data_IF_331450606686
#
_entry.id   IF_331450606686
#
_cell.length_a   1.000
_cell.length_b   1.000
_cell.length_c   1.000
_cell.angle_alpha   90.00
_cell.angle_beta   90.00
_cell.angle_gamma   90.00
#
_symmetry.space_group_name_H-M   'P 1'
#
loop_
_entity.id
_entity.type
_entity.pdbx_description
1 polymer ?
#
# COMPACT_ATOMS: atom_id res chain seq x y z
N UNK A 1 -44.66 26.56 32.53
CA UNK A 1 -45.38 25.12 31.77
C UNK A 1 -44.14 23.87 32.28
N UNK A 2 -44.07 23.38 33.29
CA UNK A 2 -42.89 22.11 33.15
C UNK A 2 -43.99 21.16 33.42
N UNK A 3 -43.58 20.18 33.28
CA UNK A 3 -44.17 18.72 33.32
C UNK A 3 -42.78 17.58 33.71
N UNK A 4 -42.68 17.17 34.91
CA UNK A 4 -41.98 16.01 35.08
C UNK A 4 -43.04 15.02 35.08
N UNK A 5 -42.48 14.03 34.76
CA UNK A 5 -42.85 12.51 35.79
C UNK A 5 -41.71 11.07 35.47
N UNK A 6 -40.90 10.92 36.38
CA UNK A 6 -40.34 9.81 36.31
C UNK A 6 -40.59 8.77 37.36
N UNK A 7 -40.23 7.68 36.62
CA UNK A 7 -40.60 6.21 37.30
C UNK A 7 -39.69 4.81 36.64
N UNK A 8 -38.50 4.69 37.29
CA UNK A 8 -37.95 4.27 38.48
C UNK A 8 -38.29 2.47 37.92
N UNK A 9 -36.82 2.08 37.92
CA UNK A 9 -37.08 0.52 38.57
C UNK A 9 -36.53 -0.92 37.78
N UNK A 10 -35.74 -1.48 36.83
CA UNK A 10 -36.11 -2.97 37.74
C UNK A 10 -34.31 -3.64 37.01
N UNK A 11 -33.43 -3.69 38.25
CA UNK A 11 -32.46 -4.75 38.10
C UNK A 11 -31.50 -5.56 36.87
N UNK A 12 -30.78 -5.19 37.15
CA UNK A 12 -29.36 -6.50 36.81
C UNK A 12 -29.56 -7.79 35.98
N UNK A 13 -28.96 -7.91 34.81
CA UNK A 13 -28.38 -9.06 34.50
C UNK A 13 -27.27 -9.08 34.36
N UNK A 14 -26.13 -9.57 35.01
CA UNK A 14 -24.73 -9.74 34.56
C UNK A 14 -24.82 -10.76 34.02
N UNK A 15 -24.43 -11.12 32.61
CA UNK A 15 -23.64 -12.52 32.02
C UNK A 15 -22.54 -12.00 31.74
N UNK A 16 -20.98 -12.54 32.72
CA UNK A 16 -19.93 -12.44 32.21
C UNK A 16 -20.32 -14.20 31.09
N UNK A 17 -19.86 -13.38 29.77
CA UNK A 17 -19.14 -14.26 28.90
C UNK A 17 -18.32 -13.71 28.44
N UNK A 18 -17.28 -14.97 29.56
CA UNK A 18 -15.84 -14.90 29.13
C UNK A 18 -15.91 -16.18 27.72
N UNK A 19 -15.99 -15.37 26.46
CA UNK A 19 -15.29 -15.75 25.79
C UNK A 19 -13.96 -15.94 25.34
N UNK A 20 -13.50 -17.00 25.36
CA UNK A 20 -12.38 -17.65 25.24
C UNK A 20 -13.06 -17.57 23.66
N UNK A 21 -11.22 -16.48 23.36
CA UNK A 21 -10.87 -16.06 22.04
C UNK A 21 -10.23 -17.60 22.00
N UNK A 22 -10.71 -18.57 21.25
CA UNK A 22 -9.66 -19.39 20.74
C UNK A 22 -9.32 -19.09 19.44
N UNK A 23 -8.47 -18.29 19.48
CA UNK A 23 -7.22 -18.29 18.04
C UNK A 23 -7.66 -19.77 17.39
N UNK A 24 -9.11 -19.58 16.24
CA UNK A 24 -8.84 -20.59 15.03
C UNK A 24 -7.95 -19.62 14.83
N UNK A 25 -6.92 -20.80 14.32
CA UNK A 25 -5.82 -20.87 12.58
C UNK A 25 -6.81 -20.78 11.74
N UNK A 26 -6.86 -19.48 11.14
CA UNK A 26 -6.99 -19.17 9.80
C UNK A 26 -6.68 -19.51 8.88
N UNK A 27 -7.24 -20.87 8.22
CA UNK A 27 -6.35 -21.44 7.42
C UNK A 27 -6.41 -20.57 6.12
N UNK A 28 -5.41 -19.60 5.55
CA UNK A 28 -5.02 -19.22 4.99
C UNK A 28 -5.30 -20.08 3.57
N UNK A 29 -6.25 -19.65 2.82
CA UNK A 29 -6.55 -20.24 1.14
C UNK A 29 -5.31 -19.48 0.49
N UNK A 30 -4.58 -20.31 0.24
CA UNK A 30 -3.51 -20.02 -1.14
C UNK A 30 -4.01 -19.44 -2.31
N UNK A 31 -3.29 -18.53 -2.47
CA UNK A 31 -4.06 -17.69 -3.57
C UNK A 31 -4.05 -18.02 -4.83
N UNK A 32 -5.24 -17.64 -5.89
CA UNK A 32 -4.98 -18.92 -6.92
C UNK A 32 -3.75 -18.90 -7.57
N UNK A 33 -3.43 -19.65 -7.99
CA UNK A 33 -2.07 -19.04 -9.52
C UNK A 33 -2.20 -18.42 -10.18
N UNK A 34 -1.05 -17.46 -10.09
CA UNK A 34 -1.61 -16.75 -11.39
C UNK A 34 -2.28 -17.40 -13.06
N UNK A 35 -3.09 -16.82 -13.74
CA UNK A 35 -3.52 -17.16 -15.19
C UNK A 35 -2.11 -17.32 -15.97
N UNK A 36 -2.12 -18.13 -16.39
CA UNK A 36 -1.13 -18.88 -17.78
C UNK A 36 -0.86 -16.90 -18.26
N UNK A 37 0.73 -16.52 -19.00
CA UNK A 37 1.09 -15.78 -19.30
C UNK A 37 0.31 -14.71 -20.40
N UNK A 38 -0.14 -13.55 -20.05
CA UNK A 38 -0.64 -12.96 -20.95
C UNK A 38 0.47 -12.23 -21.28
N UNK A 39 0.37 -12.18 -22.47
CA UNK A 39 1.57 -11.12 -23.35
C UNK A 39 2.33 -10.24 -22.43
N UNK A 40 1.55 -9.69 -21.72
CA UNK A 40 1.94 -8.29 -20.96
C UNK A 40 3.38 -9.05 -19.51
N UNK A 41 4.27 -8.02 -20.23
CA UNK A 41 5.37 -8.00 -19.59
C UNK A 41 6.34 -6.53 -19.29
N UNK A 42 7.02 -6.83 -18.40
CA UNK A 42 7.71 -5.63 -17.80
C UNK A 42 8.80 -5.37 -19.24
N UNK A 43 9.15 -4.38 -19.81
CA UNK A 43 9.94 -3.83 -20.65
C UNK A 43 10.74 -2.51 -20.51
N UNK A 44 10.88 -2.83 -19.18
CA UNK A 44 11.95 -1.36 -18.29
C UNK A 44 12.77 -2.27 -17.37
N UNK A 45 13.66 -1.60 -16.84
CA UNK A 45 14.44 -2.04 -15.96
C UNK A 45 15.33 -1.06 -14.64
N UNK A 46 14.51 -1.66 -13.36
CA UNK A 46 14.74 -0.50 -12.23
C UNK A 46 16.55 0.11 -12.97
N UNK A 47 15.92 1.82 -11.97
CA UNK A 47 17.49 2.75 -12.50
C UNK A 47 17.49 2.69 -11.22
N UNK A 48 19.05 1.96 -10.64
CA UNK A 48 19.44 1.64 -9.84
C UNK A 48 20.49 2.62 -9.22
N UNK A 49 20.37 2.85 -7.67
CA UNK A 49 20.78 4.11 -7.01
C UNK A 49 21.68 4.06 -5.94
N UNK A 50 22.40 4.69 -5.03
CA UNK A 50 23.18 4.40 -3.59
C UNK A 50 22.16 4.86 -2.90
N UNK A 51 22.93 4.80 -1.15
CA UNK A 51 22.57 5.48 -0.31
C UNK A 51 22.65 6.28 0.11
N UNK A 52 23.05 7.43 -1.22
CA UNK A 52 23.65 8.50 -1.23
C UNK A 52 22.78 9.26 -2.62
N UNK A 53 22.40 10.40 -2.49
CA UNK A 53 22.34 11.12 -3.97
C UNK A 53 20.80 11.46 -4.31
N UNK A 54 20.76 11.39 -5.19
CA UNK A 54 19.16 11.52 -6.19
C UNK A 54 18.84 10.29 -5.84
N UNK A 55 16.67 10.60 -5.86
CA UNK A 55 16.15 9.33 -5.40
C UNK A 55 16.27 8.75 -7.01
N UNK A 56 16.37 6.92 -6.50
CA UNK A 56 16.68 5.91 -7.20
C UNK A 56 15.88 4.82 -6.57
N UNK A 57 15.63 3.72 -7.55
CA UNK A 57 15.85 2.33 -7.18
C UNK A 57 16.65 1.63 -6.37
N UNK A 58 16.28 1.10 -4.81
CA UNK A 58 17.16 0.78 -4.02
C UNK A 58 16.58 -0.48 -3.32
N UNK A 59 18.00 -1.70 -3.11
CA UNK A 59 17.63 -2.05 -1.91
C UNK A 59 19.19 -2.80 -0.94
N UNK A 60 18.76 -1.70 0.13
CA UNK A 60 19.69 -2.07 1.12
C UNK A 60 19.23 -2.86 1.91
N UNK A 61 19.73 -4.42 1.96
CA UNK A 61 19.28 -5.37 3.27
C UNK A 61 18.41 -6.39 2.88
N UNK A 62 17.29 -5.80 2.14
CA UNK A 62 15.84 -7.18 2.08
C UNK A 62 16.56 -8.06 1.33
N UNK A 63 16.44 -9.39 1.95
CA UNK A 63 16.53 -10.81 1.77
C UNK A 63 14.99 -10.84 1.46
N UNK A 64 14.49 -11.26 0.10
CA UNK A 64 13.36 -11.80 -0.26
C UNK A 64 13.01 -13.27 -0.15
N UNK A 65 14.20 -14.07 0.38
CA UNK A 65 13.89 -15.40 0.78
C UNK A 65 13.68 -15.72 2.37
N UNK A 66 14.00 -14.09 3.31
CA UNK A 66 13.93 -14.48 4.89
C UNK A 66 12.28 -13.82 5.21
N UNK A 67 11.51 -13.46 4.06
CA UNK A 67 9.76 -12.57 4.32
C UNK A 67 9.01 -13.97 4.51
N UNK A 68 8.29 -13.86 5.36
CA UNK A 68 7.17 -14.74 5.84
C UNK A 68 5.86 -13.98 6.05
N UNK A 69 6.06 -12.54 6.42
CA UNK A 69 5.18 -11.80 6.43
C UNK A 69 4.82 -10.57 6.09
N UNK A 70 4.44 -10.19 5.39
CA UNK A 70 3.94 -8.39 4.97
C UNK A 70 2.99 -8.35 5.64
N UNK A 71 3.31 -6.52 6.03
CA UNK A 71 2.41 -5.65 6.64
C UNK A 71 2.38 -5.08 5.61
N UNK A 72 1.03 -4.39 5.49
CA UNK A 72 1.17 -3.41 3.89
C UNK A 72 0.14 -2.36 4.41
N UNK A 73 0.83 -0.60 4.22
CA UNK A 73 -0.21 0.43 4.88
C UNK A 73 0.15 0.95 3.00
N UNK A 74 -1.08 1.74 3.00
CA UNK A 74 -1.11 2.64 1.76
C UNK A 74 -2.46 2.68 1.19
N UNK A 75 -2.43 3.30 0.04
CA UNK A 75 -3.98 4.13 -0.71
C UNK A 75 -4.34 3.06 -1.69
N UNK A 76 -4.33 2.22 -2.22
CA UNK A 76 -4.74 1.83 -3.30
C UNK A 76 -4.89 -0.07 -3.61
N UNK A 77 -5.38 -0.61 -2.06
CA UNK A 77 -5.17 -2.42 -2.02
C UNK A 77 -6.58 -2.56 -1.69
N UNK A 78 -7.97 -1.73 -1.78
CA UNK A 78 -8.89 -2.20 -1.36
C UNK A 78 -10.13 -1.11 -1.02
N UNK A 79 -11.15 -1.13 -1.34
CA UNK A 79 -12.57 -0.21 -0.80
C UNK A 79 -13.00 -0.90 -0.09
N UNK A 80 -12.96 -1.04 1.24
CA UNK A 80 -13.59 -1.62 2.20
C UNK A 80 -15.17 -0.58 2.59
N UNK A 81 -16.00 -1.46 2.55
CA UNK A 81 -17.07 -0.60 3.44
C UNK A 81 -17.84 -1.29 4.40
N UNK A 82 -17.21 -2.31 4.53
CA UNK A 82 -17.19 -3.28 6.08
C UNK A 82 -15.56 -3.20 6.97
N UNK A 83 -16.51 -2.66 8.48
CA UNK A 83 -15.54 -2.66 9.78
C UNK A 83 -13.93 -3.50 10.52
N UNK A 84 -13.74 -4.27 9.39
CA UNK A 84 -12.34 -4.82 9.84
C UNK A 84 -11.23 -4.91 8.57
N UNK A 85 -9.94 -4.88 9.37
CA UNK A 85 -8.64 -5.65 8.56
C UNK A 85 -8.99 -7.16 7.87
N UNK A 86 -9.63 -7.39 6.60
CA UNK A 86 -9.66 -8.91 6.35
C UNK A 86 -8.46 -9.60 6.11
N UNK A 87 -8.87 -10.36 7.17
CA UNK A 87 -7.60 -11.48 7.00
C UNK A 87 -8.13 -12.71 6.20
N UNK A 88 -9.02 -12.60 5.92
CA UNK A 88 -9.70 -12.98 4.86
C UNK A 88 -10.33 -12.75 3.02
N UNK A 89 -9.40 -13.10 2.39
CA UNK A 89 -9.43 -12.68 0.67
C UNK A 89 -10.23 -13.88 0.23
N UNK A 90 -11.42 -13.72 -0.05
CA UNK A 90 -12.82 -14.25 -0.74
C UNK A 90 -12.02 -14.32 -2.40
N UNK A 91 -11.80 -15.78 -3.05
CA UNK A 91 -11.66 -15.10 -4.18
C UNK A 91 -12.44 -14.87 -5.35
N UNK A 92 -11.75 -14.10 -5.88
CA UNK A 92 -12.60 -13.26 -6.33
C UNK A 92 -13.61 -13.77 -7.28
N UNK A 93 -15.02 -13.19 -7.18
CA UNK A 93 -15.88 -13.06 -8.81
C UNK A 93 -16.28 -11.55 -8.86
N UNK A 94 -15.83 -11.75 -10.39
CA UNK A 94 -16.43 -10.14 -10.71
C UNK A 94 -17.83 -10.18 -10.75
N UNK A 95 -18.67 -9.68 -9.84
CA UNK A 95 -20.10 -9.35 -9.87
C UNK A 95 -20.43 -8.31 -11.35
N UNK A 96 -21.22 -8.55 -11.93
CA UNK A 96 -21.47 -8.16 -13.51
C UNK A 96 -21.37 -6.38 -13.36
N UNK A 97 -21.92 -6.26 -12.26
CA UNK A 97 -21.87 -4.62 -12.02
C UNK A 97 -20.95 -3.75 -11.41
N UNK A 98 -20.23 -4.63 -10.42
CA UNK A 98 -18.67 -3.91 -9.77
C UNK A 98 -18.08 -4.51 -10.34
N UNK A 99 -17.07 -3.55 -10.65
CA UNK A 99 -15.41 -3.50 -11.59
C UNK A 99 -14.53 -4.11 -10.01
N UNK A 100 -14.81 -4.10 -9.39
CA UNK A 100 -14.05 -4.76 -7.77
C UNK A 100 -13.35 -5.47 -7.27
N UNK A 101 -12.73 -6.39 -8.20
CA UNK A 101 -12.91 -7.79 -7.97
C UNK A 101 -11.84 -8.48 -6.38
N UNK A 102 -13.25 -8.77 -5.62
CA UNK A 102 -12.93 -9.19 -4.27
C UNK A 102 -12.91 -7.70 -3.31
N UNK A 103 -13.56 -5.91 -3.67
CA UNK A 103 -13.49 -5.33 -3.22
C UNK A 103 -12.08 -4.43 -3.54
N UNK A 104 -11.40 -5.49 -4.02
CA UNK A 104 -10.01 -4.73 -4.70
C UNK A 104 -10.20 -3.09 -6.15
N UNK A 105 -9.59 -2.17 -5.89
CA UNK A 105 -9.52 -1.12 -6.72
C UNK A 105 -8.86 -1.44 -8.22
N UNK A 106 -9.24 -3.13 -8.63
CA UNK A 106 -8.69 -3.66 -9.68
C UNK A 106 -9.55 -4.59 -10.65
N UNK A 107 -9.20 -5.41 -11.32
CA UNK A 107 -9.94 -6.78 -11.61
C UNK A 107 -9.22 -8.28 -11.01
N UNK A 108 -8.36 -7.88 -10.42
CA UNK A 108 -7.59 -9.12 -10.02
C UNK A 108 -6.86 -8.75 -8.93
N UNK A 109 -5.83 -9.69 -8.50
CA UNK A 109 -4.87 -9.29 -7.20
C UNK A 109 -4.19 -7.67 -7.34
N UNK A 110 -4.32 -7.60 -6.42
CA UNK A 110 -3.08 -6.14 -6.05
C UNK A 110 -1.82 -6.59 -5.77
N UNK A 111 -0.75 -5.60 -6.87
CA UNK A 111 0.93 -5.78 -5.92
C UNK A 111 1.58 -6.47 -5.03
N UNK A 112 0.83 -5.70 -4.27
CA UNK A 112 1.15 -6.44 -2.69
C UNK A 112 0.93 -7.52 -2.33
N UNK A 113 -0.45 -8.48 -3.10
CA UNK A 113 -0.57 -9.68 -2.95
C UNK A 113 -0.17 -10.53 -4.26
N UNK A 114 0.42 -10.32 -5.21
CA UNK A 114 1.19 -10.73 -6.08
C UNK A 114 2.81 -10.95 -5.37
N UNK A 115 3.46 -10.25 -4.69
CA UNK A 115 4.24 -10.27 -4.25
C UNK A 115 4.26 -10.90 -3.16
N UNK A 116 3.04 -10.74 -2.25
CA UNK A 116 2.90 -11.73 -1.24
C UNK A 116 2.94 -13.13 -1.65
N UNK A 117 2.81 -13.84 -2.74
CA UNK A 117 2.30 -14.88 -3.58
C UNK A 117 3.41 -15.32 -3.91
N UNK A 118 4.26 -14.93 -4.50
CA UNK A 118 5.57 -15.03 -4.94
C UNK A 118 6.59 -15.63 -4.01
N UNK A 119 6.22 -14.62 -2.79
CA UNK A 119 7.30 -14.93 -1.95
C UNK A 119 6.80 -16.63 -1.08
N UNK A 120 5.35 -16.54 -1.19
CA UNK A 120 4.79 -17.57 -0.41
C UNK A 120 4.85 -17.43 1.29
N UNK A 121 4.03 -15.54 1.42
CA UNK A 121 3.86 -15.01 2.38
C UNK A 121 2.89 -14.77 2.83
N UNK A 122 2.50 -14.85 4.38
CA UNK A 122 1.37 -14.10 4.97
C UNK A 122 1.18 -12.52 4.69
N UNK A 123 0.03 -11.99 4.31
CA UNK A 123 0.24 -10.59 4.04
C UNK A 123 -1.26 -10.19 5.30
N UNK A 124 -1.03 -8.74 5.76
CA UNK A 124 -1.53 -8.21 6.52
C UNK A 124 -1.65 -6.86 6.11
N UNK A 125 -3.25 -6.57 5.37
CA UNK A 125 -3.48 -5.59 4.52
C UNK A 125 -4.22 -4.34 5.34
N UNK A 126 -3.36 -3.41 5.79
CA UNK A 126 -4.21 -1.87 6.26
C UNK A 126 -4.80 -0.97 5.15
N UNK A 127 -3.69 -1.14 3.81
CA UNK A 127 -4.24 -0.23 3.06
C UNK A 127 -5.63 0.09 2.35
N UNK A 128 -6.02 1.28 2.61
CA UNK A 128 -7.65 1.89 2.28
C UNK A 128 -7.60 2.48 0.84
N UNK A 129 -8.68 2.29 0.12
CA UNK A 129 -8.35 3.06 -1.13
C UNK A 129 -8.97 4.57 -0.95
N UNK A 130 -8.15 5.51 -1.29
CA UNK A 130 -7.95 6.67 -1.09
C UNK A 130 -7.36 7.31 0.16
N UNK A 131 -6.46 6.67 0.72
CA UNK A 131 -5.81 7.02 1.78
C UNK A 131 -4.55 8.21 1.61
N UNK A 132 -4.39 9.41 2.18
CA UNK A 132 -3.31 9.82 2.26
C UNK A 132 -2.83 10.03 3.65
N UNK A 133 -1.49 10.34 4.01
CA UNK A 133 -0.41 10.40 4.76
C UNK A 133 -1.09 10.25 6.31
N UNK A 134 -1.65 12.02 6.16
CA UNK A 134 -2.29 12.75 7.42
C UNK A 134 -3.28 13.61 6.87
N UNK A 135 -4.42 13.61 7.34
CA UNK A 135 -5.68 14.00 7.41
C UNK A 135 -5.30 15.69 7.84
N UNK A 136 -5.06 15.89 8.49
CA UNK A 136 -4.63 17.50 9.70
C UNK A 136 -3.74 17.69 8.19
N UNK A 137 -3.02 17.68 7.09
CA UNK A 137 -2.47 17.87 6.37
C UNK A 137 -3.35 18.08 4.80
N UNK A 138 -4.37 17.28 5.00
CA UNK A 138 -5.29 16.89 3.82
C UNK A 138 -6.42 17.08 3.99
N UNK A 139 -7.24 18.36 4.52
CA UNK A 139 -8.81 18.23 5.18
C UNK A 139 -9.40 17.98 3.72
N UNK A 140 -9.16 18.26 2.70
CA UNK A 140 -10.13 17.94 1.60
C UNK A 140 -10.30 16.55 1.40
N UNK A 141 -9.45 15.67 2.04
CA UNK A 141 -9.45 14.14 1.51
C UNK A 141 -11.00 13.56 1.89
N UNK A 142 -12.16 13.07 0.60
CA UNK A 142 -13.34 12.63 0.80
C UNK A 142 -13.48 11.58 1.62
N UNK A 143 -12.60 10.46 2.05
CA UNK A 143 -12.56 9.36 2.63
C UNK A 143 -11.82 9.77 3.71
N UNK A 144 -12.08 10.61 4.21
CA UNK A 144 -11.37 10.58 5.82
C UNK A 144 -10.86 9.12 6.29
N UNK A 145 -9.69 8.98 5.61
CA UNK A 145 -9.02 7.75 6.35
C UNK A 145 -7.09 8.32 5.51
N UNK A 146 -6.42 7.82 6.39
CA UNK A 146 -4.59 7.89 6.61
C UNK A 146 -3.99 7.17 6.75
N UNK A 147 -2.71 6.89 6.78
CA UNK A 147 -1.82 5.85 7.21
C UNK A 147 -1.68 6.35 8.96
N UNK A 148 -1.80 7.50 9.30
CA UNK A 148 -1.86 7.40 11.17
C UNK A 148 -2.97 6.99 11.39
N UNK A 149 -4.32 6.63 10.65
CA UNK A 149 -5.49 5.75 11.11
C UNK A 149 -5.19 4.20 11.16
N UNK A 150 -4.52 3.98 9.96
CA UNK A 150 -3.77 2.95 9.41
C UNK A 150 -2.84 1.83 10.37
N UNK A 151 -2.34 2.76 11.23
CA UNK A 151 -1.10 3.18 11.87
C UNK A 151 -1.91 2.39 13.29
N UNK A 152 -2.57 3.34 14.00
CA UNK A 152 -3.61 3.10 14.82
C UNK A 152 -4.16 2.17 14.87
N UNK A 153 -4.87 1.40 13.71
CA UNK A 153 -5.39 0.18 14.01
C UNK A 153 -4.30 -1.17 13.88
N UNK A 154 -3.50 -1.15 13.16
CA UNK A 154 -2.35 -2.05 13.47
C UNK A 154 -1.83 -2.38 14.54
N UNK A 155 -1.19 -1.10 15.73
CA UNK A 155 -0.56 -0.65 16.63
C UNK A 155 -1.76 -1.20 17.74
N UNK A 156 -3.12 -1.15 17.84
CA UNK A 156 -4.29 -1.32 18.67
C UNK A 156 -4.95 -2.54 18.61
N UNK A 157 -4.27 -3.60 17.46
CA UNK A 157 -4.20 -5.30 17.54
C UNK A 157 -3.09 -5.65 18.26
N UNK A 158 -2.05 -5.26 18.58
CA UNK A 158 -0.78 -5.88 19.40
C UNK A 158 -0.23 -7.15 18.69
N UNK A 159 -0.57 -6.93 17.20
CA UNK A 159 0.26 -8.00 16.43
C UNK A 159 1.82 -8.66 17.54
N UNK A 160 1.70 -10.04 17.51
CA UNK A 160 3.49 -10.59 17.55
C UNK A 160 3.76 -11.02 16.18
N UNK A 161 4.37 -10.67 16.10
CA UNK A 161 5.16 -10.85 14.65
C UNK A 161 6.47 -10.78 14.73
N UNK A 162 7.32 -11.69 14.03
CA UNK A 162 8.45 -11.74 14.18
C UNK A 162 9.43 -10.84 13.33
N UNK A 163 10.13 -9.54 13.62
CA UNK A 163 11.09 -8.47 13.10
C UNK A 163 12.03 -9.32 12.01
N UNK A 164 12.71 -10.31 11.82
CA UNK A 164 13.68 -10.84 11.47
C UNK A 164 12.61 -11.36 9.91
N UNK A 165 11.69 -11.36 10.14
CA UNK A 165 10.64 -12.77 8.56
C UNK A 165 9.68 -11.70 8.24
N UNK A 166 9.65 -10.34 8.71
CA UNK A 166 8.25 -9.26 8.74
C UNK A 166 8.63 -8.10 7.88
N UNK A 167 8.12 -7.96 6.42
CA UNK A 167 8.45 -7.20 5.94
C UNK A 167 7.20 -5.63 6.13
N UNK A 168 7.49 -3.91 6.06
CA UNK A 168 6.62 -3.28 6.47
C UNK A 168 6.31 -2.85 4.79
N UNK A 169 5.49 -2.54 4.02
CA UNK A 169 5.53 -1.82 3.01
C UNK A 169 4.41 -0.83 3.46
N UNK A 170 5.13 0.16 2.78
CA UNK A 170 4.68 1.36 2.90
C UNK A 170 4.54 2.41 1.46
N UNK A 171 3.24 2.44 0.81
CA UNK A 171 2.99 3.02 -0.75
C UNK A 171 1.78 3.79 -0.23
N UNK A 172 2.05 5.17 -0.29
CA UNK A 172 1.62 6.81 -0.56
C UNK A 172 1.56 7.60 -1.70
N UNK A 173 1.60 8.67 -1.22
CA UNK A 173 2.13 9.84 -2.57
C UNK A 173 0.81 10.12 -3.64
N UNK A 174 0.62 9.09 -3.95
CA UNK A 174 -1.38 9.86 -4.86
C UNK A 174 -1.96 10.52 -4.66
N UNK A 175 -2.72 10.50 -3.52
CA UNK A 175 -4.03 10.52 -2.54
C UNK A 175 -2.64 12.32 -2.26
N UNK A 176 -2.19 11.97 -1.63
CA UNK A 176 -1.54 13.34 -0.98
C UNK A 176 -1.15 14.63 -2.13
N UNK A 177 -0.31 14.42 -3.46
CA UNK A 177 -0.71 14.89 -4.40
C UNK A 177 -2.09 15.66 -5.16
N UNK A 178 -3.02 14.52 -4.89
CA UNK A 178 -4.20 15.17 -5.65
C UNK A 178 -4.74 16.27 -4.63
N UNK A 179 -4.61 15.93 -3.63
CA UNK A 179 -5.17 16.96 -2.37
C UNK A 179 -4.55 18.45 -2.27
N UNK A 180 -2.87 17.85 -2.44
CA UNK A 180 -1.99 19.28 -2.39
C UNK A 180 -2.52 20.82 -3.68
N UNK A 181 -2.89 19.65 -4.44
CA UNK A 181 -4.05 20.58 -5.92
C UNK A 181 -5.00 21.81 -4.91
N UNK A 182 -5.77 21.36 -3.48
CA UNK A 182 -7.22 21.56 -2.86
C UNK A 182 -6.17 22.87 -2.00
N UNK A 183 -5.55 21.68 -0.86
CA UNK A 183 -5.42 22.20 0.13
C UNK A 183 -3.89 22.91 0.47
N UNK A 184 -3.03 23.19 -0.62
CA UNK A 184 -1.92 23.92 -0.60
C UNK A 184 -0.84 22.94 -0.58
N UNK A 185 0.51 23.35 -0.68
CA UNK A 185 1.45 22.42 -1.30
C UNK A 185 2.13 21.72 0.68
N UNK A 186 1.38 20.77 0.82
CA UNK A 186 2.68 20.10 2.36
C UNK A 186 2.99 18.59 2.05
N UNK A 187 3.59 18.16 0.61
CA UNK A 187 4.54 16.78 0.15
C UNK A 187 5.22 16.97 1.35
N UNK A 188 5.76 18.17 1.28
CA UNK A 188 7.61 17.73 2.25
C UNK A 188 7.38 17.65 3.82
N UNK A 189 5.99 17.74 4.11
CA UNK A 189 5.35 17.44 5.48
C UNK A 189 5.04 16.31 5.95
N UNK A 190 4.40 15.47 4.67
CA UNK A 190 3.99 14.69 4.71
C UNK A 190 5.22 13.20 4.44
N UNK A 191 5.76 13.58 3.69
CA UNK A 191 7.07 13.13 3.63
C UNK A 191 7.95 12.58 4.88
N UNK A 192 8.28 13.94 6.10
CA UNK A 192 8.40 13.30 7.25
C UNK A 192 7.52 12.68 8.13
N UNK A 193 6.33 12.73 8.22
CA UNK A 193 4.81 12.31 8.87
C UNK A 193 5.03 10.64 8.64
N UNK A 194 5.53 10.32 6.88
CA UNK A 194 5.73 8.71 6.69
C UNK A 194 6.92 8.53 7.39
N UNK A 195 7.88 8.78 7.64
CA UNK A 195 9.39 8.55 7.94
C UNK A 195 9.35 8.73 9.53
N UNK A 196 8.34 9.91 10.34
CA UNK A 196 8.16 9.43 11.52
C UNK A 196 7.59 7.95 12.35
N UNK A 197 6.25 7.75 11.21
CA UNK A 197 5.49 6.01 11.40
C UNK A 197 6.52 5.20 11.22
N UNK A 198 6.88 5.02 10.53
CA UNK A 198 8.66 3.96 10.31
C UNK A 198 9.49 4.06 11.65
N UNK A 199 9.85 5.24 12.05
CA UNK A 199 10.45 4.89 13.50
C UNK A 199 9.73 4.51 14.44
N UNK A 200 7.96 4.62 14.50
CA UNK A 200 7.49 4.41 15.56
C UNK A 200 7.17 2.55 15.76
N UNK A 201 6.96 2.30 14.19
CA UNK A 201 7.09 1.05 14.10
C UNK A 201 8.26 0.04 14.23
N UNK A 202 9.31 0.83 14.05
CA UNK A 202 10.50 0.29 14.31
C UNK A 202 11.17 0.22 15.77
N UNK A 203 9.96 1.36 16.85
CA UNK A 203 10.78 0.95 18.32
C UNK A 203 9.46 -0.25 18.82
N UNK A 204 10.04 -0.50 20.08
CA UNK A 204 8.97 -1.21 21.05
C UNK A 204 7.41 -1.14 21.17
N UNK A 205 6.60 -2.10 20.79
CA UNK A 205 6.84 -3.45 21.10
C UNK A 205 6.50 -3.89 19.38
N UNK A 206 6.83 -3.64 18.33
CA UNK A 206 7.01 -3.74 16.97
C UNK A 206 8.09 -4.42 16.89
N UNK A 207 9.19 -3.49 16.73
CA UNK A 207 10.48 -3.67 16.73
C UNK A 207 11.21 -3.95 15.05
N UNK A 208 10.24 -3.22 14.05
CA UNK A 208 10.52 -3.73 12.88
C UNK A 208 11.69 -3.25 12.71
N UNK A 209 12.17 -3.90 11.11
CA UNK A 209 13.59 -4.18 10.95
C UNK A 209 13.55 -3.86 9.35
N UNK A 210 12.48 -4.35 8.63
CA UNK A 210 12.85 -4.72 6.96
C UNK A 210 11.32 -3.57 6.54
N UNK A 211 12.15 -2.90 5.76
CA UNK A 211 10.49 -1.48 5.07
C UNK A 211 10.93 -1.43 3.86
N UNK A 212 9.69 -1.70 3.25
CA UNK A 212 9.99 -1.04 1.61
C UNK A 212 9.08 -0.38 1.11
N UNK A 213 9.50 0.96 0.86
CA UNK A 213 8.81 2.29 0.21
C UNK A 213 8.52 2.71 -0.80
N UNK A 214 7.27 2.43 -1.49
CA UNK A 214 7.31 2.18 -2.96
C UNK A 214 6.35 3.97 -3.09
N UNK A 215 7.12 4.60 -4.07
CA UNK A 215 6.40 5.84 -4.99
C UNK A 215 6.20 5.65 -6.13
N UNK A 216 4.06 6.78 -6.27
CA UNK A 216 3.96 7.10 -8.11
C UNK A 216 3.39 8.16 -7.43
N UNK A 217 3.83 9.30 -6.56
CA UNK A 217 3.20 10.44 -6.41
C UNK A 217 3.12 11.01 -7.86
N UNK A 218 2.14 11.37 -8.25
CA UNK A 218 1.63 12.13 -9.58
C UNK A 218 1.28 11.52 -10.78
N UNK A 219 1.35 9.74 -10.68
CA UNK A 219 1.52 8.88 -11.30
C UNK A 219 2.11 9.25 -12.86
N UNK A 220 2.97 9.27 -12.68
CA UNK A 220 3.78 9.98 -14.11
C UNK A 220 3.90 11.22 -14.26
N UNK A 221 3.02 12.02 -13.45
CA UNK A 221 3.40 13.40 -13.37
C UNK A 221 4.51 14.23 -12.25
N UNK A 222 5.64 14.66 -12.82
CA UNK A 222 6.92 15.29 -12.40
C UNK A 222 6.35 16.81 -12.41
N UNK A 223 6.22 17.00 -10.38
CA UNK A 223 6.88 18.69 -10.02
C UNK A 223 8.12 18.72 -9.07
N UNK A 224 8.07 19.98 -8.72
CA UNK A 224 9.90 20.29 -7.82
C UNK A 224 8.95 19.84 -6.55
N UNK A 225 7.73 20.12 -5.74
CA UNK A 225 8.08 19.48 -4.81
C UNK A 225 7.45 18.08 -4.37
N UNK A 226 6.99 16.91 -5.78
CA UNK A 226 6.80 15.82 -5.48
C UNK A 226 8.15 15.26 -5.96
N UNK A 227 9.17 15.54 -6.34
CA UNK A 227 10.44 15.22 -6.27
C UNK A 227 10.74 15.48 -5.34
N UNK A 228 10.65 16.36 -4.61
CA UNK A 228 11.10 17.06 -2.75
C UNK A 228 10.81 15.87 -2.02
N UNK A 229 9.41 15.76 -2.11
CA UNK A 229 9.06 14.24 -1.55
C UNK A 229 9.48 12.96 -1.19
N UNK A 230 9.84 12.83 -2.97
CA UNK A 230 10.40 11.60 -2.90
C UNK A 230 12.13 11.77 -2.53
N UNK A 231 12.94 12.69 -2.43
CA UNK A 231 13.86 12.89 -2.16
C UNK A 231 13.79 12.53 -0.56
N UNK A 232 13.09 13.30 -0.02
CA UNK A 232 12.78 13.51 1.84
C UNK A 232 12.84 11.63 2.11
N UNK A 233 12.03 11.09 1.65
CA UNK A 233 11.71 9.58 2.05
C UNK A 233 12.78 9.26 1.29
N UNK A 234 13.53 9.61 0.43
CA UNK A 234 14.30 8.57 0.22
C UNK A 234 16.21 8.66 0.94
N UNK A 235 16.35 10.22 1.32
CA UNK A 235 17.16 10.43 2.18
C UNK A 235 16.94 9.94 3.95
N UNK A 236 15.94 10.02 3.94
CA UNK A 236 15.24 9.67 5.47
C UNK A 236 15.54 7.97 5.73
N UNK A 237 15.33 7.31 4.86
CA UNK A 237 15.67 5.61 4.69
C UNK A 237 16.81 5.59 4.67
N UNK A 238 17.68 6.11 3.61
CA UNK A 238 19.35 5.91 3.59
C UNK A 238 19.82 6.47 5.04
N UNK A 239 19.36 7.45 5.41
CA UNK A 239 19.84 8.01 6.84
C UNK A 239 19.83 6.72 7.82
N UNK A 240 18.47 6.23 7.96
CA UNK A 240 17.97 4.90 8.80
C UNK A 240 18.82 3.72 8.50
N UNK A 241 19.10 3.46 7.14
CA UNK A 241 20.57 2.20 7.24
C UNK A 241 22.11 2.57 7.42
N UNK A 242 22.23 4.02 7.29
CA UNK A 242 23.62 4.08 7.41
C UNK A 242 24.27 4.56 8.75
N UNK A 243 23.04 5.51 9.17
CA UNK A 243 22.95 5.78 11.14
C UNK A 243 22.70 4.87 11.66
N UNK A 244 21.44 4.30 11.55
CA UNK A 244 20.67 3.77 12.19
C UNK A 244 19.65 4.83 12.86
N UNK A 245 18.61 4.21 13.47
CA UNK A 245 17.22 4.91 14.57
C UNK A 245 18.16 4.75 15.76
N UNK A 246 17.93 6.04 16.89
CA UNK A 246 18.11 5.68 18.32
C UNK A 246 16.79 5.65 18.67
N UNK A 247 16.45 4.41 19.55
CA UNK A 247 15.08 4.06 19.73
C UNK A 247 15.69 3.96 21.61
N UNK A 248 14.61 4.95 21.66
CA UNK A 248 14.79 5.03 23.63
C UNK A 248 13.64 4.32 23.93
N UNK A 249 14.39 2.78 24.69
CA UNK A 249 13.12 2.13 25.56
C UNK A 249 13.83 1.94 26.65
N UNK A 250 12.96 1.88 27.63
CA UNK A 250 13.13 2.91 28.94
C UNK A 250 14.23 2.34 29.82
N UNK A 251 14.75 1.29 29.44
CA UNK A 251 15.92 0.50 29.62
C UNK A 251 16.97 0.09 29.11
N UNK A 252 16.93 0.30 27.93
CA UNK A 252 18.40 0.51 26.87
C UNK A 252 18.08 1.25 25.59
N UNK A 253 19.18 1.86 25.47
CA UNK A 253 19.83 3.38 24.21
C UNK A 253 20.40 2.07 23.41
N UNK A 254 19.50 1.65 22.25
CA UNK A 254 19.76 1.06 21.24
C UNK A 254 20.09 1.62 19.64
N UNK A 255 20.82 2.19 18.75
CA UNK A 255 20.93 2.38 17.48
C UNK A 255 20.39 1.15 16.88
N UNK A 256 19.73 1.49 16.42
CA UNK A 256 18.63 0.02 15.35
C UNK A 256 19.25 0.28 13.89
N UNK A 257 19.47 -0.12 12.75
CA UNK A 257 20.01 -0.29 11.28
C UNK A 257 18.23 -0.76 10.88
N UNK A 258 17.90 -0.19 9.66
CA UNK A 258 17.10 -0.83 8.80
C UNK A 258 17.45 -1.35 7.92
N UNK A 259 17.03 -2.34 7.44
CA UNK A 259 16.80 -2.77 6.02
C UNK A 259 15.37 -2.34 5.28
N UNK A 260 16.35 -1.68 4.43
CA UNK A 260 15.31 -0.86 3.65
C UNK A 260 15.21 -1.10 2.15
N UNK A 261 14.21 -1.15 1.49
CA UNK A 261 14.11 -1.40 0.30
C UNK A 261 13.55 0.50 -0.62
N UNK A 262 13.68 1.04 -1.74
CA UNK A 262 12.83 2.13 -1.98
C UNK A 262 12.79 1.62 -3.53
N UNK A 263 11.30 2.08 -4.17
CA UNK A 263 11.44 1.76 -5.53
C UNK A 263 10.28 2.45 -5.83
N UNK A 264 10.75 3.22 -6.98
CA UNK A 264 10.17 4.27 -7.57
C UNK A 264 9.24 3.60 -9.01
N UNK A 265 8.22 3.54 -8.73
CA UNK A 265 7.22 3.05 -9.38
C UNK A 265 6.77 4.06 -10.59
N UNK A 266 7.35 5.61 -10.56
CA UNK A 266 7.00 6.74 -11.61
C UNK A 266 7.64 5.74 -12.94
N UNK A 267 9.04 5.62 -12.53
CA UNK A 267 9.11 4.31 -14.00
C UNK A 267 8.59 3.40 -14.47
N UNK A 268 7.48 2.84 -14.15
CA UNK A 268 6.30 2.14 -14.81
C UNK A 268 5.71 2.88 -15.56
N UNK A 269 5.04 4.07 -15.13
CA UNK A 269 4.43 4.94 -15.49
C UNK A 269 4.80 5.45 -16.66
N UNK A 270 6.14 6.05 -16.32
CA UNK A 270 7.14 6.90 -17.56
C UNK A 270 7.03 5.64 -18.95
N UNK A 271 7.57 4.73 -18.01
CA UNK A 271 7.71 3.69 -19.40
C UNK A 271 6.81 3.46 -20.47
N UNK A 272 5.53 3.30 -19.78
CA UNK A 272 3.90 2.92 -20.40
C UNK A 272 3.48 3.82 -21.21
N UNK A 273 3.67 5.15 -20.61
CA UNK A 273 2.68 6.45 -20.51
C UNK A 273 3.39 7.19 -22.04
N UNK A 274 4.82 7.13 -21.83
CA UNK A 274 5.90 7.95 -22.49
C UNK A 274 5.99 7.19 -23.61
N UNK A 275 7.14 7.83 -24.37
CA UNK A 275 7.39 7.54 -25.99
C UNK A 275 8.11 6.22 -25.98
N UNK A 276 9.07 6.34 -25.05
CA UNK A 276 10.18 5.31 -24.52
C UNK A 276 9.74 4.21 -23.28
N UNK A 277 9.99 3.14 -23.39
CA UNK A 277 9.13 1.90 -24.21
C UNK A 277 7.89 2.18 -25.03
N UNK A 278 6.91 2.83 -24.55
CA UNK A 278 5.40 3.03 -24.65
C UNK A 278 5.07 2.08 -24.46
N UNK A 279 3.37 1.43 -24.11
CA UNK A 279 2.64 1.06 -23.44
C UNK A 279 2.70 -0.53 -23.98
N UNK A 280 2.86 -0.30 -25.90
CA UNK A 280 2.89 -1.54 -26.67
C UNK A 280 3.89 -2.25 -26.53
N UNK A 281 4.74 -1.75 -25.80
CA UNK A 281 6.02 -2.87 -25.54
C UNK A 281 6.27 -3.68 -24.52
N UNK A 282 4.94 -2.84 -23.72
CA UNK A 282 4.38 -3.61 -22.23
C UNK A 282 3.95 -5.03 -22.55
N UNK A 283 3.12 -4.80 -24.02
CA UNK A 283 1.96 -5.51 -24.95
C UNK A 283 0.68 -4.84 -24.41
N UNK A 284 0.18 -3.74 -23.84
CA UNK A 284 -0.68 -3.40 -23.68
C UNK A 284 -1.01 -2.58 -25.32
N UNK A 285 -2.82 -2.56 -25.26
CA UNK A 285 -3.41 -2.57 -26.20
C UNK A 285 -3.84 -0.54 -26.23
N UNK A 286 -4.16 -0.24 -25.07
CA UNK A 286 -4.14 0.93 -25.01
C UNK A 286 -3.72 1.44 -23.28
N UNK A 287 -3.43 2.44 -22.90
CA UNK A 287 -3.27 3.60 -22.00
C UNK A 287 -4.02 3.47 -20.86
N UNK A 288 -5.31 3.47 -21.39
CA UNK A 288 -6.96 3.97 -21.08
C UNK A 288 -7.04 3.06 -19.69
N UNK A 289 -8.38 3.25 -19.41
CA UNK A 289 -9.27 2.61 -18.24
C UNK A 289 -10.00 1.68 -19.39
N UNK A 290 -10.10 0.39 -19.19
CA UNK A 290 -10.80 -0.58 -19.65
C UNK A 290 -12.64 -0.50 -19.12
N UNK A 291 -13.08 0.02 -17.83
CA UNK A 291 -13.96 0.18 -17.33
C UNK A 291 -14.46 2.15 -17.22
N UNK A 292 -15.59 2.58 -16.76
CA UNK A 292 -15.76 3.80 -16.80
C UNK A 292 -16.42 3.85 -15.21
N UNK A 293 -16.51 4.85 -14.30
CA UNK A 293 -16.44 5.18 -12.82
C UNK A 293 -17.26 7.12 -13.40
N UNK A 294 -18.63 7.04 -13.10
CA UNK A 294 -19.10 8.05 -12.56
C UNK A 294 -19.62 8.62 -11.63
N UNK A 295 -20.15 9.61 -11.30
CA UNK A 295 -20.96 9.96 -9.30
C UNK A 295 -21.96 9.35 -9.16
N UNK A 296 -22.88 9.64 -10.42
CA UNK A 296 -23.88 8.61 -10.29
C UNK A 296 -24.06 6.88 -9.98
N UNK A 297 -23.37 6.08 -10.85
CA UNK A 297 -23.07 4.70 -10.58
C UNK A 297 -22.02 4.49 -10.30
N UNK A 298 -21.53 4.78 -9.53
CA UNK A 298 -19.43 4.67 -9.17
C UNK A 298 -18.93 3.80 -10.50
N UNK A 299 -18.48 3.11 -10.12
CA UNK A 299 -17.65 2.43 -11.15
C UNK A 299 -18.55 1.26 -11.68
N UNK A 300 -18.31 0.72 -13.02
CA UNK A 300 -19.25 -0.14 -13.86
C UNK A 300 -18.29 -0.97 -14.92
N UNK A 301 -18.64 -2.10 -15.15
CA UNK A 301 -18.71 -3.08 -16.06
C UNK A 301 -19.36 -2.74 -17.43
N UNK A 302 -20.72 -1.84 -17.28
CA UNK A 302 -21.25 -1.70 -18.68
C UNK A 302 -20.41 -0.72 -19.64
N UNK A 303 -20.29 -1.66 -20.58
CA UNK A 303 -19.48 -0.69 -21.23
C UNK A 303 -18.18 -1.06 -21.33
N UNK A 304 -17.40 -2.27 -20.89
CA UNK A 304 -16.27 -2.72 -20.84
C UNK A 304 -15.52 -3.21 -22.03
N UNK A 305 -14.46 -2.50 -21.89
CA UNK A 305 -13.77 -2.79 -23.08
C UNK A 305 -13.33 -4.10 -23.67
N UNK A 306 -13.37 -4.75 -24.89
CA UNK A 306 -13.00 -6.00 -25.28
C UNK A 306 -12.09 -7.03 -25.22
N UNK A 307 -10.80 -6.12 -24.42
CA UNK A 307 -9.82 -6.41 -24.13
C UNK A 307 -9.21 -6.58 -23.22
N UNK A 308 -9.67 -6.72 -21.68
CA UNK A 308 -9.29 -5.55 -20.17
C UNK A 308 -8.42 -6.55 -19.91
N UNK A 309 -7.70 -7.56 -20.16
CA UNK A 309 -6.41 -7.83 -19.80
C UNK A 309 -4.90 -7.33 -20.91
N UNK A 310 -5.24 -6.73 -21.40
CA UNK A 310 -4.51 -5.71 -22.47
C UNK A 310 -4.35 -3.99 -22.08
N UNK A 311 -5.38 -3.76 -21.53
CA UNK A 311 -5.59 -2.40 -20.85
C UNK A 311 -4.56 -2.16 -19.40
N UNK A 312 -3.84 -0.93 -19.65
CA UNK A 312 -2.98 -0.61 -18.54
C UNK A 312 -3.97 -0.14 -17.37
N UNK A 313 -4.67 0.59 -17.68
CA UNK A 313 -6.07 0.71 -16.26
C UNK A 313 -7.06 0.08 -16.21
N UNK A 314 -7.61 -0.48 -15.03
CA UNK A 314 -8.89 -1.23 -15.22
C UNK A 314 -10.02 -0.66 -14.76
N UNK A 315 -10.47 0.51 -13.89
CA UNK A 315 -11.01 2.00 -13.65
C UNK A 315 -10.26 2.79 -13.89
N UNK A 316 -10.83 4.68 -13.87
CA UNK A 316 -9.91 5.56 -14.26
C UNK A 316 -8.88 5.59 -13.22
N UNK A 317 -7.28 5.49 -12.98
CA UNK A 317 -6.51 6.12 -12.62
C UNK A 317 -6.31 5.02 -11.45
N UNK A 318 -6.38 3.80 -11.60
CA UNK A 318 -6.05 1.98 -10.84
C UNK A 318 -5.88 1.48 -11.99
N UNK A 319 -4.63 0.68 -11.68
CA UNK A 319 -4.02 -0.23 -12.46
C UNK A 319 -5.00 -1.45 -12.99
N UNK A 320 -4.67 -2.11 -14.02
CA UNK A 320 -5.64 -3.02 -14.39
C UNK A 320 -4.79 -4.38 -13.60
N UNK A 321 -4.97 -5.38 -13.35
CA UNK A 321 -4.29 -7.10 -12.62
C UNK A 321 -3.08 -7.20 -13.59
N UNK A 322 -2.89 -7.06 -14.67
CA UNK A 322 -1.72 -7.10 -15.33
C UNK A 322 -1.23 -6.19 -15.16
N UNK A 323 -1.46 -4.44 -14.71
CA UNK A 323 -0.25 -3.63 -14.60
C UNK A 323 -0.13 -4.03 -12.92
N UNK A 324 -0.92 -4.50 -11.95
CA UNK A 324 -0.34 -4.50 -10.32
C UNK A 324 -0.11 -5.82 -10.64
N UNK A 325 0.41 -7.28 -11.50
CA UNK A 325 1.65 -8.12 -11.72
C UNK A 325 2.99 -7.46 -12.01
N UNK A 326 2.81 -6.47 -13.19
CA UNK A 326 3.90 -5.90 -13.53
C UNK A 326 4.71 -5.05 -12.48
N UNK A 327 4.01 -4.31 -11.53
CA UNK A 327 4.06 -3.53 -10.37
C UNK A 327 5.09 -4.16 -9.23
N UNK A 328 4.72 -6.14 -8.84
CA UNK A 328 5.09 -6.78 -8.34
C UNK A 328 6.44 -7.50 -9.13
N UNK A 329 6.31 -7.40 -10.20
CA UNK A 329 7.53 -7.76 -10.88
C UNK A 329 8.51 -7.19 -10.90
N UNK A 330 8.57 -5.61 -11.20
CA UNK A 330 9.30 -4.42 -10.89
C UNK A 330 9.95 -4.69 -9.88
N UNK A 331 9.38 -4.65 -8.33
CA UNK A 331 9.11 -5.12 -6.93
C UNK A 331 10.64 -6.48 -7.21
N UNK A 332 10.56 -7.66 -7.53
CA UNK A 332 11.36 -7.93 -7.27
C UNK A 332 12.89 -8.03 -8.37
N UNK A 333 12.62 -7.34 -9.80
CA UNK A 333 13.74 -6.93 -10.06
C UNK A 333 14.71 -5.87 -9.25
N UNK A 334 13.80 -4.81 -8.82
CA UNK A 334 14.50 -3.77 -7.79
C UNK A 334 15.58 -4.77 -6.96
N UNK A 335 14.80 -5.80 -6.10
CA UNK A 335 15.66 -6.36 -5.10
C UNK A 335 16.49 -7.31 -5.77
N UNK A 336 16.72 -7.80 -6.95
CA UNK A 336 17.46 -8.89 -7.20
C UNK A 336 18.66 -7.95 -7.73
N UNK A 337 18.27 -6.73 -8.63
CA UNK A 337 19.45 -5.66 -9.34
C UNK A 337 19.54 -4.87 -8.50
N UNK A 338 18.99 -4.12 -7.56
CA UNK A 338 19.73 -2.78 -6.74
C UNK A 338 20.04 -3.05 -5.81
N UNK A 339 21.02 -4.18 -5.19
CA UNK A 339 21.34 -4.43 -4.09
C UNK A 339 22.51 -3.35 -4.25
N UNK A 340 22.50 -3.01 -2.38
CA UNK A 340 23.88 -2.08 -2.45
C UNK A 340 24.37 -2.85 -1.02
#
# INVERSE_FOLDING_TARGET
MRLRIMYLDSLAIIIAFARTLSASFLNQIPFPAPPPNSDIHLAINPTCGQLSGDTADLNAGIDKHSIKTIVSFGASSSFYFYEQPSLNVRTGQLHRRCPLAGGRSTNGLTWVENVANDLNATIKDYAQAGACIDLNLWPSNPRKIDFLGQMKTFLGQNNALDPNTTLYSIFFGINDYLASLIDGDHLAEAAQVLLDQIKILASPPTNARKFMVLDVYGRGITIPSGEAYKQIIYSGLSSFRVNGIQIDDQHDQRNVTLDISYINFANIWEGVLGPNPGFEKFGYVSEDACTKCTAELGCTTIGICDDPEHYFYWIPGHPSKETMRIMADYVREVWDQCRV
#
